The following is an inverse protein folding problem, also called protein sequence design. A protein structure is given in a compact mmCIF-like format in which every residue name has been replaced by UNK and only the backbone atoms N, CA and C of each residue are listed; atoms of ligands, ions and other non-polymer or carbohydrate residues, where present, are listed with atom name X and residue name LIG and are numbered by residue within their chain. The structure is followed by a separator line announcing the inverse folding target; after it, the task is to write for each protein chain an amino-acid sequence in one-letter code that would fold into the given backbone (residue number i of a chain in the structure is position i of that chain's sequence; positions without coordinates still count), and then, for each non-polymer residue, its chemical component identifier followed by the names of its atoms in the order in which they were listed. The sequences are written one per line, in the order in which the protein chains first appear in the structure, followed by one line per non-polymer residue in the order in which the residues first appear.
data_IF_196092175821
#
_entry.id   IF_196092175821
#
_cell.length_a   1.000
_cell.length_b   1.000
_cell.length_c   1.000
_cell.angle_alpha   90.00
_cell.angle_beta   90.00
_cell.angle_gamma   90.00
#
_symmetry.space_group_name_H-M   'P 1'
#
loop_
_entity.id
_entity.type
_entity.pdbx_description
1 polymer ?
#
# COMPACT_ATOMS: atom_id res chain seq x y z
N UNK A 1 12.55 2.04 -16.42
CA UNK A 1 13.91 2.17 -15.63
C UNK A 1 13.87 1.33 -14.39
N UNK A 2 14.63 0.46 -14.38
CA UNK A 2 14.77 -0.55 -13.47
C UNK A 2 14.75 0.06 -11.76
N UNK A 3 13.71 0.50 -10.98
CA UNK A 3 13.64 0.82 -9.92
C UNK A 3 14.38 0.27 -9.04
N UNK A 4 15.30 1.17 -8.29
CA UNK A 4 16.12 0.64 -7.59
C UNK A 4 15.81 0.29 -6.30
N UNK A 5 15.36 -1.31 -6.48
CA UNK A 5 14.95 -2.19 -5.40
C UNK A 5 15.40 -2.33 -4.31
N UNK A 6 16.53 -1.44 -3.45
CA UNK A 6 17.49 -1.46 -2.44
C UNK A 6 16.93 -1.65 -1.34
N UNK A 7 15.73 -1.27 -1.18
CA UNK A 7 15.14 -1.51 0.31
C UNK A 7 14.43 -3.07 0.43
N UNK A 8 13.71 -3.63 -0.56
CA UNK A 8 13.02 -4.46 -0.92
C UNK A 8 14.15 -6.00 -0.97
N UNK A 9 15.22 -5.34 -1.47
CA UNK A 9 16.91 -6.48 -1.39
C UNK A 9 17.15 -6.44 -0.13
N UNK A 10 17.30 -5.37 0.72
CA UNK A 10 17.80 -5.11 2.05
C UNK A 10 17.20 -6.24 3.28
N UNK A 11 15.44 -6.12 2.78
CA UNK A 11 14.39 -6.84 3.73
C UNK A 11 14.31 -8.53 3.27
N UNK A 12 14.72 -9.16 1.98
CA UNK A 12 15.06 -10.52 1.93
C UNK A 12 16.20 -11.20 2.36
N UNK A 13 17.33 -10.48 2.42
CA UNK A 13 18.71 -10.34 3.10
C UNK A 13 18.32 -10.49 4.39
N UNK A 14 17.82 -9.43 5.27
CA UNK A 14 17.49 -10.02 6.39
C UNK A 14 16.56 -11.33 6.89
N UNK A 15 15.57 -11.57 6.15
CA UNK A 15 14.75 -12.69 6.51
C UNK A 15 15.39 -13.76 5.98
N UNK A 16 16.05 -13.80 5.16
CA UNK A 16 16.83 -14.82 5.00
C UNK A 16 18.20 -15.20 6.19
N UNK A 17 19.02 -13.77 6.79
CA UNK A 17 20.03 -13.78 7.97
C UNK A 17 19.47 -14.50 8.94
N UNK A 18 17.62 -14.37 9.50
CA UNK A 18 17.20 -14.10 10.40
C UNK A 18 16.18 -15.99 10.36
N UNK A 19 16.81 -16.94 8.99
CA UNK A 19 16.42 -18.23 8.49
C UNK A 19 15.02 -18.53 8.55
N UNK A 20 14.23 -17.50 7.72
CA UNK A 20 12.71 -16.63 7.83
C UNK A 20 12.27 -17.26 6.63
N UNK A 21 11.45 -18.36 6.50
CA UNK A 21 11.35 -19.36 5.24
C UNK A 21 10.00 -18.89 4.72
N UNK A 22 9.00 -19.38 5.52
CA UNK A 22 7.35 -19.33 5.40
C UNK A 22 6.71 -17.58 6.63
N UNK A 23 6.60 -17.13 6.07
CA UNK A 23 5.96 -16.17 7.10
C UNK A 23 4.67 -16.34 7.43
N UNK A 24 4.93 -16.87 9.10
CA UNK A 24 3.70 -16.92 10.06
C UNK A 24 4.49 -15.26 11.04
N UNK A 25 3.59 -15.48 11.65
CA UNK A 25 4.15 -13.71 12.54
C UNK A 25 5.38 -13.20 12.82
N UNK A 26 6.02 -12.67 11.94
CA UNK A 26 7.06 -11.95 12.49
C UNK A 26 6.92 -10.87 13.68
N UNK A 27 7.32 -11.51 15.26
CA UNK A 27 7.33 -10.07 16.18
C UNK A 27 7.98 -9.21 15.63
N UNK A 28 7.60 -7.58 15.52
CA UNK A 28 8.25 -6.99 15.38
C UNK A 28 9.19 -6.60 16.73
N UNK A 29 8.54 -6.73 17.85
CA UNK A 29 9.43 -6.73 19.08
C UNK A 29 10.80 -7.54 19.34
N UNK A 30 10.72 -8.52 19.15
CA UNK A 30 11.73 -9.26 18.90
C UNK A 30 12.66 -9.13 17.77
N UNK A 31 11.96 -8.66 16.10
CA UNK A 31 12.70 -8.28 15.72
C UNK A 31 14.16 -7.59 15.77
N UNK A 32 13.07 -6.14 16.58
CA UNK A 32 13.99 -4.92 16.44
C UNK A 32 15.14 -5.35 17.90
N UNK A 33 14.57 -5.91 18.65
CA UNK A 33 15.54 -6.18 20.15
C UNK A 33 16.82 -6.88 19.48
N UNK A 34 16.55 -8.01 18.24
CA UNK A 34 17.68 -8.70 17.91
C UNK A 34 18.28 -7.86 16.64
N UNK A 35 18.10 -6.87 16.30
CA UNK A 35 18.92 -5.92 15.40
C UNK A 35 19.43 -5.03 16.19
N UNK A 36 20.02 -5.69 17.45
CA UNK A 36 20.41 -4.23 18.38
C UNK A 36 19.51 -3.11 19.06
N UNK A 37 18.89 -2.28 18.16
CA UNK A 37 17.72 -1.65 18.73
C UNK A 37 16.85 -1.94 20.35
N UNK A 38 15.91 -0.87 21.07
CA UNK A 38 14.62 -0.32 21.72
C UNK A 38 13.63 -0.44 20.85
N UNK A 39 12.68 -0.68 20.95
CA UNK A 39 11.35 -0.08 20.41
C UNK A 39 10.63 0.84 22.01
N UNK A 40 10.04 1.59 21.55
CA UNK A 40 9.21 2.40 22.85
C UNK A 40 7.86 2.83 21.82
N UNK A 41 6.82 2.73 22.65
CA UNK A 41 5.50 3.28 22.25
C UNK A 41 4.86 4.28 23.19
N UNK A 42 5.08 5.62 22.59
CA UNK A 42 4.59 6.60 23.56
C UNK A 42 4.09 7.50 22.28
N UNK A 43 3.19 8.64 22.88
CA UNK A 43 2.09 9.33 22.03
C UNK A 43 3.63 10.33 21.38
N UNK A 44 3.60 10.45 19.70
CA UNK A 44 4.39 10.99 18.99
C UNK A 44 3.06 12.55 18.29
N UNK A 45 3.94 13.36 18.44
CA UNK A 45 3.78 14.32 17.81
C UNK A 45 3.84 14.40 16.47
N UNK A 46 2.58 14.57 15.61
CA UNK A 46 2.95 14.63 14.24
C UNK A 46 3.84 13.53 13.23
N UNK A 47 4.10 12.41 14.28
CA UNK A 47 4.64 11.63 13.73
C UNK A 47 3.96 9.99 13.75
N UNK A 48 3.94 8.73 13.33
CA UNK A 48 3.54 7.60 13.09
C UNK A 48 4.68 7.03 14.02
N UNK A 49 6.17 7.62 13.76
CA UNK A 49 7.40 6.76 13.70
C UNK A 49 8.27 7.27 13.95
N UNK A 50 9.49 7.28 14.81
CA UNK A 50 10.59 8.04 14.34
C UNK A 50 11.61 7.13 14.96
N UNK A 51 13.06 7.30 14.67
CA UNK A 51 14.63 6.53 15.22
C UNK A 51 15.33 7.74 15.49
N UNK A 52 15.69 7.41 16.47
CA UNK A 52 16.81 8.17 17.36
C UNK A 52 18.12 7.01 18.09
N UNK A 53 19.07 7.91 17.14
CA UNK A 53 21.06 7.02 17.01
C UNK A 53 21.31 7.61 18.17
N UNK A 54 21.28 7.36 18.87
CA UNK A 54 22.63 7.54 19.81
C UNK A 54 23.78 7.16 19.81
N UNK A 55 25.06 7.08 20.91
CA UNK A 55 26.56 6.66 20.44
C UNK A 55 26.49 5.03 20.98
N UNK A 56 25.75 4.87 21.75
CA UNK A 56 25.93 3.26 22.19
C UNK A 56 24.22 2.53 22.09
N UNK A 57 23.47 3.40 21.58
CA UNK A 57 21.99 2.60 21.85
C UNK A 57 21.29 3.41 20.60
N UNK A 58 20.04 2.74 19.86
CA UNK A 58 19.36 2.85 18.54
C UNK A 58 17.84 2.84 19.43
N UNK A 59 17.14 3.71 19.58
CA UNK A 59 15.42 3.68 19.90
C UNK A 59 14.57 4.20 18.62
N UNK A 60 13.90 3.23 18.40
CA UNK A 60 12.60 3.17 17.65
C UNK A 60 11.38 3.47 18.14
N UNK A 61 10.91 4.73 17.93
CA UNK A 61 9.55 4.95 18.57
C UNK A 61 8.64 5.00 17.92
N UNK A 62 7.61 4.12 18.44
CA UNK A 62 6.39 4.25 17.63
C UNK A 62 5.15 4.97 18.35
N UNK A 63 4.19 5.64 17.83
CA UNK A 63 3.11 6.01 18.12
C UNK A 63 2.03 5.27 18.78
N UNK A 64 2.22 5.42 19.89
CA UNK A 64 0.99 4.78 20.71
C UNK A 64 -0.11 5.15 20.47
N UNK A 65 -1.07 6.13 19.37
CA UNK A 65 -2.20 6.50 19.32
C UNK A 65 -2.12 5.51 18.23
N UNK A 66 -1.76 4.95 17.55
CA UNK A 66 -2.41 4.18 16.09
C UNK A 66 -3.05 3.49 16.26
N UNK A 67 -4.50 3.72 16.16
CA UNK A 67 -5.48 2.58 16.01
C UNK A 67 -5.19 1.46 15.72
N UNK A 68 -4.60 1.22 14.45
CA UNK A 68 -4.65 -0.23 13.96
C UNK A 68 -3.58 -0.74 13.67
N UNK A 69 -3.45 -2.19 14.24
CA UNK A 69 -1.91 -3.23 14.61
C UNK A 69 -1.49 -3.34 13.02
N UNK A 70 -2.31 -3.13 11.81
CA UNK A 70 -1.56 -3.20 10.75
C UNK A 70 -0.56 -2.09 10.04
N UNK A 71 -1.28 -1.07 10.63
CA UNK A 71 -0.69 0.19 10.49
C UNK A 71 1.14 0.24 11.30
N UNK A 72 0.56 0.18 13.08
CA UNK A 72 1.53 -0.22 13.89
C UNK A 72 2.70 -0.86 13.73
N UNK A 73 2.52 -2.03 12.74
CA UNK A 73 3.24 -3.06 12.36
C UNK A 73 4.38 -2.27 11.06
N UNK A 74 3.50 -1.87 10.11
CA UNK A 74 3.80 -1.27 9.16
C UNK A 74 4.93 -0.09 9.81
N UNK A 75 4.80 0.79 10.41
CA UNK A 75 5.19 1.80 11.02
C UNK A 75 6.66 1.34 11.50
N UNK A 76 6.76 0.26 12.28
CA UNK A 76 7.74 -0.45 12.91
C UNK A 76 8.56 -1.14 11.71
N UNK A 77 8.11 -1.88 10.95
CA UNK A 77 8.80 -2.52 9.83
C UNK A 77 9.69 -1.12 8.72
N UNK A 78 8.59 -0.15 8.66
CA UNK A 78 9.58 1.03 7.71
C UNK A 78 10.69 1.82 8.65
N UNK A 79 10.31 2.13 10.00
CA UNK A 79 11.58 2.57 10.76
C UNK A 79 12.92 1.61 10.98
N UNK A 80 12.62 0.13 11.11
CA UNK A 80 13.64 -0.51 10.51
C UNK A 80 14.13 -0.60 8.99
N UNK A 81 13.42 -0.21 8.07
CA UNK A 81 14.26 -0.01 6.82
C UNK A 81 15.17 1.25 6.80
N UNK A 82 14.53 2.39 7.76
CA UNK A 82 15.40 3.43 7.98
C UNK A 82 16.57 2.97 8.56
N UNK A 83 16.74 2.09 9.58
CA UNK A 83 17.49 1.56 10.81
C UNK A 83 18.70 1.17 9.97
N UNK A 84 18.63 -0.07 9.04
CA UNK A 84 19.37 -0.55 8.31
C UNK A 84 20.07 0.10 6.60
N UNK A 85 19.10 0.92 6.60
CA UNK A 85 19.30 1.14 5.06
C UNK A 85 20.13 2.80 5.00
N UNK A 86 20.26 3.48 6.16
CA UNK A 86 20.36 4.82 6.27
C UNK A 86 20.96 5.46 7.62
N UNK A 87 22.19 5.58 7.08
CA UNK A 87 23.00 6.00 8.30
C UNK A 87 23.11 7.64 8.73
N UNK A 88 22.38 8.27 7.98
CA UNK A 88 21.81 9.75 8.72
C UNK A 88 20.56 10.05 7.98
N UNK A 89 19.48 10.28 8.69
CA UNK A 89 18.12 10.37 8.18
C UNK A 89 18.11 12.04 7.37
N UNK A 90 17.00 12.23 6.74
CA UNK A 90 17.48 13.47 5.96
C UNK A 90 16.34 13.83 6.94
N UNK A 91 15.90 14.96 7.96
CA UNK A 91 14.77 15.46 8.60
C UNK A 91 13.95 16.02 7.25
N UNK A 92 12.88 14.86 7.58
CA UNK A 92 11.54 15.48 6.65
C UNK A 92 10.09 15.74 8.27
N UNK A 93 9.92 16.79 8.13
CA UNK A 93 8.69 16.79 8.93
C UNK A 93 7.66 15.78 8.04
N UNK A 94 7.43 14.28 8.76
CA UNK A 94 6.18 14.16 8.54
C UNK A 94 5.44 14.55 9.08
N UNK A 95 4.36 15.33 8.48
CA UNK A 95 2.64 15.25 8.86
C UNK A 95 2.02 13.91 8.58
N UNK A 96 1.58 13.67 9.75
CA UNK A 96 0.35 12.82 10.12
C UNK A 96 -0.28 12.34 8.69
N UNK A 97 -0.50 12.49 7.61
CA UNK A 97 -1.22 12.34 6.79
C UNK A 97 -1.12 11.14 6.34
N UNK A 98 -1.25 10.17 6.69
CA UNK A 98 -0.92 8.56 6.00
C UNK A 98 -1.22 8.39 4.52
N UNK A 99 -2.39 9.07 4.03
CA UNK A 99 -2.61 9.45 2.91
C UNK A 99 -1.65 9.26 1.76
N UNK A 100 -0.29 10.20 1.59
CA UNK A 100 0.19 10.31 0.93
C UNK A 100 1.69 9.02 0.84
N UNK A 101 1.29 8.12 1.51
CA UNK A 101 2.03 6.60 1.29
C UNK A 101 2.43 6.28 -0.22
N UNK A 102 1.00 6.39 -0.88
CA UNK A 102 1.18 6.22 -2.06
C UNK A 102 1.72 6.49 -3.28
N UNK A 103 2.04 8.00 -3.24
CA UNK A 103 2.29 9.30 -4.33
C UNK A 103 4.04 8.69 -4.85
N UNK A 104 4.07 8.03 -5.44
CA UNK A 104 5.59 7.41 -6.09
C UNK A 104 6.28 8.59 -6.58
N UNK A 105 5.95 9.17 -7.35
CA UNK A 105 6.37 10.05 -8.04
C UNK A 105 6.47 11.67 -7.91
N UNK A 106 5.49 12.34 -7.08
CA UNK A 106 5.47 13.67 -6.23
C UNK A 106 6.04 13.27 -5.00
N UNK A 107 6.04 12.40 -4.50
CA UNK A 107 6.96 12.01 -3.02
C UNK A 107 7.84 11.53 -2.98
N UNK A 108 8.75 10.85 -3.97
CA UNK A 108 10.12 10.77 -4.28
C UNK A 108 10.28 12.16 -4.50
N UNK A 109 10.44 12.57 -4.96
CA UNK A 109 10.66 14.45 -4.99
C UNK A 109 10.55 15.21 -3.84
N UNK A 110 9.25 14.94 -3.53
CA UNK A 110 8.85 15.49 -2.16
C UNK A 110 9.58 15.23 -0.69
N UNK A 111 9.76 13.80 -0.28
CA UNK A 111 10.40 13.24 0.78
C UNK A 111 11.03 12.42 0.31
N UNK A 112 12.01 12.40 -0.51
CA UNK A 112 13.48 11.66 -0.51
C UNK A 112 13.25 10.16 -0.80
N UNK A 113 14.57 9.92 -1.46
CA UNK A 113 14.67 8.36 -1.79
C UNK A 113 14.77 7.64 -0.67
N UNK A 114 15.21 8.36 0.47
CA UNK A 114 15.27 7.37 1.99
C UNK A 114 13.66 6.57 2.35
N UNK A 115 12.54 7.70 2.12
CA UNK A 115 10.85 7.04 2.23
C UNK A 115 10.84 6.11 1.65
N UNK A 116 10.96 6.45 0.27
CA UNK A 116 10.46 5.16 -0.18
C UNK A 116 11.57 3.76 -0.59
N UNK A 117 12.76 3.93 -0.25
CA UNK A 117 13.86 2.71 0.44
C UNK A 117 13.30 1.93 1.33
N UNK A 118 12.59 3.28 2.69
CA UNK A 118 11.97 2.30 3.93
C UNK A 118 10.59 1.79 3.41
N UNK A 119 9.75 2.61 2.92
CA UNK A 119 8.45 2.10 2.15
C UNK A 119 8.68 0.51 1.69
N UNK A 120 9.58 0.06 0.57
CA UNK A 120 9.90 -0.69 0.13
C UNK A 120 10.27 -1.81 0.82
N UNK A 121 11.13 -1.70 1.71
CA UNK A 121 11.95 -2.48 2.64
C UNK A 121 10.54 -2.58 3.49
N UNK A 122 9.83 -1.97 4.13
CA UNK A 122 8.65 -2.67 4.92
C UNK A 122 7.24 -3.28 4.27
N UNK A 123 7.20 -2.89 2.72
CA UNK A 123 6.53 -3.98 2.02
C UNK A 123 7.02 -5.70 1.91
N UNK A 124 8.26 -5.01 2.08
CA UNK A 124 9.20 -6.78 1.64
C UNK A 124 9.09 -7.55 2.44
N UNK A 125 9.35 -7.29 3.48
CA UNK A 125 9.32 -7.46 5.07
C UNK A 125 8.08 -8.27 5.72
N UNK A 126 6.98 -7.42 5.42
CA UNK A 126 5.75 -7.76 5.77
C UNK A 126 4.83 -8.83 4.88
N UNK A 127 5.56 -8.46 3.88
CA UNK A 127 4.77 -9.44 2.61
C UNK A 127 5.54 -9.69 1.64
N UNK A 128 6.36 -10.79 2.12
CA UNK A 128 7.88 -11.25 1.04
C UNK A 128 7.07 -11.87 -0.07
N UNK A 129 8.05 -11.34 -1.13
CA UNK A 129 7.47 -12.00 -2.52
C UNK A 129 7.55 -13.36 -2.79
N UNK A 130 8.06 -14.59 -2.01
CA UNK A 130 7.75 -15.97 -2.57
C UNK A 130 6.34 -16.28 -1.68
N UNK A 131 6.44 -15.90 -0.40
CA UNK A 131 4.98 -16.01 0.33
C UNK A 131 3.84 -15.56 -0.20
N UNK A 132 4.08 -14.20 -0.76
CA UNK A 132 2.54 -13.65 -1.32
C UNK A 132 2.31 -14.22 -2.43
N UNK A 133 3.28 -14.52 -3.58
CA UNK A 133 3.29 -15.47 -4.88
C UNK A 133 2.22 -16.70 -4.52
N UNK A 134 2.82 -17.03 -3.89
CA UNK A 134 2.41 -18.42 -3.11
C UNK A 134 0.82 -18.12 -2.88
N UNK A 135 0.35 -17.95 -1.95
CA UNK A 135 -0.78 -17.52 -1.45
C UNK A 135 -1.72 -16.85 -2.50
N UNK A 136 -1.56 -16.32 -3.50
CA UNK A 136 -2.25 -15.97 -4.45
C UNK A 136 -2.32 -17.00 -5.98
N UNK A 137 -1.48 -18.39 -5.77
CA UNK A 137 -1.31 -18.99 -6.62
C UNK A 137 -2.96 -19.92 -5.98
N UNK A 138 -3.56 -19.83 -8.19
CA UNK A 138 -4.18 -20.90 -8.26
C UNK A 138 -5.58 -20.35 -7.42
N UNK A 139 -5.51 -18.66 -6.57
CA UNK A 139 -6.65 -17.98 -6.08
C UNK A 139 -7.67 -17.50 -7.05
N UNK A 140 -8.68 -17.36 -7.43
CA UNK A 140 -9.38 -16.05 -8.26
C UNK A 140 -9.23 -15.03 -7.46
N UNK A 141 -9.17 -13.83 -8.30
CA UNK A 141 -8.66 -12.63 -8.10
C UNK A 141 -9.85 -11.80 -7.74
N UNK A 142 -10.30 -11.62 -6.53
CA UNK A 142 -11.14 -10.88 -5.64
C UNK A 142 -11.17 -10.07 -4.09
N UNK A 143 -12.21 -9.45 -3.80
CA UNK A 143 -12.04 -8.93 -2.61
C UNK A 143 -11.90 -9.65 -1.76
N UNK A 144 -12.76 -10.90 -1.59
CA UNK A 144 -11.98 -12.28 -0.74
C UNK A 144 -10.84 -12.64 -0.66
N UNK A 145 -9.81 -12.63 -2.09
CA UNK A 145 -8.61 -12.97 -1.94
C UNK A 145 -7.60 -11.46 -1.08
N UNK A 146 -8.26 -10.39 -1.88
CA UNK A 146 -7.69 -9.22 -0.98
C UNK A 146 -7.61 -9.44 0.67
N UNK A 147 -8.91 -9.85 1.01
CA UNK A 147 -9.11 -9.71 2.90
C UNK A 147 -8.23 -10.70 3.39
N UNK A 148 -7.97 -11.74 2.39
CA UNK A 148 -7.58 -13.41 3.03
C UNK A 148 -5.72 -12.85 2.79
N UNK A 149 -5.30 -11.80 1.97
CA UNK A 149 -3.51 -11.51 2.46
C UNK A 149 -3.87 -10.57 3.04
N UNK A 150 -4.75 -9.73 3.28
CA UNK A 150 -4.41 -9.00 4.39
C UNK A 150 -4.65 -9.49 5.55
N UNK A 151 -5.87 -10.78 6.34
CA UNK A 151 -5.55 -11.05 7.64
C UNK A 151 -3.86 -11.65 7.41
N UNK A 152 -3.86 -12.67 6.61
CA UNK A 152 -2.51 -13.77 6.50
C UNK A 152 -1.40 -12.74 6.92
N UNK A 153 -1.34 -11.96 6.30
CA UNK A 153 0.20 -10.88 6.59
C UNK A 153 0.03 -9.77 7.63
N UNK A 154 -1.07 -9.94 8.27
CA UNK A 154 -1.45 -8.57 8.89
C UNK A 154 -0.92 -7.61 8.61
N UNK A 155 -1.41 -6.96 7.53
CA UNK A 155 -1.49 -5.87 6.64
C UNK A 155 -2.77 -5.34 6.48
N UNK A 156 -2.88 -4.15 5.98
CA UNK A 156 -3.95 -3.23 5.60
C UNK A 156 -4.29 -4.00 4.06
N UNK A 157 -5.80 -3.90 4.01
CA UNK A 157 -6.07 -4.44 2.45
C UNK A 157 -6.07 -4.09 1.31
N UNK A 158 -5.64 -1.91 1.42
CA UNK A 158 -5.00 -1.23 0.67
C UNK A 158 -3.57 -1.25 0.51
N UNK A 159 -2.29 -1.77 1.74
CA UNK A 159 -0.80 -2.10 1.46
C UNK A 159 -1.28 -3.30 0.55
N UNK A 160 -1.97 -4.38 0.81
CA UNK A 160 -2.33 -5.74 -0.03
C UNK A 160 -2.09 -5.30 -1.59
N UNK A 161 -3.01 -4.30 -1.95
CA UNK A 161 -3.56 -4.51 -3.50
C UNK A 161 -2.47 -3.62 -4.16
N UNK A 162 -1.67 -2.80 -3.47
CA UNK A 162 -0.27 -2.13 -3.59
C UNK A 162 0.42 -3.41 -4.02
N UNK A 163 0.90 -3.94 -3.06
CA UNK A 163 1.58 -5.19 -2.93
C UNK A 163 1.56 -5.96 -4.30
N UNK A 164 0.49 -6.25 -4.48
CA UNK A 164 -0.33 -6.53 -6.36
C UNK A 164 0.19 -6.07 -7.27
N UNK A 165 0.23 -4.61 -7.03
CA UNK A 165 0.58 -3.97 -8.14
C UNK A 165 1.88 -3.80 -8.80
N UNK A 166 2.50 -3.61 -7.44
CA UNK A 166 4.24 -3.72 -7.39
C UNK A 166 4.97 -4.89 -8.04
N UNK A 167 4.19 -5.96 -7.25
CA UNK A 167 4.63 -7.16 -8.28
C UNK A 167 4.27 -8.30 -9.50
N UNK A 168 3.42 -6.99 -9.88
CA UNK A 168 2.76 -6.77 -11.20
C UNK A 168 2.40 -8.57 -11.36
N UNK A 169 1.23 -8.93 -10.45
CA UNK A 169 1.02 -10.24 -10.09
C UNK A 169 -0.45 -10.48 -11.24
N UNK A 170 -1.00 -9.07 -11.03
CA UNK A 170 -2.70 -8.92 -12.21
C UNK A 170 -2.68 -7.70 -12.78
N UNK A 171 -2.76 -7.95 -13.84
CA UNK A 171 -3.78 -6.55 -14.58
C UNK A 171 -4.20 -5.73 -13.94
N UNK A 172 -4.03 -4.60 -13.54
CA UNK A 172 -4.97 -4.15 -12.18
C UNK A 172 -4.79 -2.77 -12.80
N UNK A 173 -5.78 -1.90 -12.27
CA UNK A 173 -5.72 -0.26 -12.69
C UNK A 173 -5.95 0.25 -10.93
N UNK A 174 -5.06 1.15 -10.01
CA UNK A 174 -5.68 0.91 -8.56
C UNK A 174 -6.02 3.15 -8.85
N UNK A 175 -6.90 3.47 -8.49
CA UNK A 175 -7.27 5.17 -8.48
C UNK A 175 -7.70 5.69 -7.19
N UNK A 176 -6.23 6.39 -6.78
CA UNK A 176 -6.72 7.19 -5.36
C UNK A 176 -7.46 8.68 -5.68
N UNK A 177 -8.66 8.63 -4.91
CA UNK A 177 -9.78 9.67 -4.86
C UNK A 177 -9.62 10.29 -4.14
N UNK A 178 -9.70 11.35 -3.18
CA UNK A 178 -9.82 12.10 -2.23
C UNK A 178 -10.58 13.46 -2.10
N UNK A 179 -11.55 13.90 -1.28
CA UNK A 179 -12.82 15.05 -1.00
C UNK A 179 -13.10 15.12 -2.42
N UNK A 180 -13.65 14.03 -2.96
CA UNK A 180 -14.56 13.54 -4.50
C UNK A 180 -13.54 13.80 -5.76
N UNK A 181 -12.44 14.01 -5.52
CA UNK A 181 -11.35 14.59 -6.63
C UNK A 181 -10.12 13.13 -6.83
N UNK A 182 -10.21 12.39 -8.09
CA UNK A 182 -8.66 11.83 -8.25
C UNK A 182 -7.25 12.31 -8.03
N UNK A 183 -6.95 12.20 -7.44
CA UNK A 183 -5.76 12.14 -7.08
C UNK A 183 -4.67 12.02 -7.97
N UNK A 184 -4.59 10.90 -7.92
CA UNK A 184 -3.41 10.01 -9.18
C UNK A 184 -3.85 8.62 -9.31
N UNK A 185 -2.98 7.66 -9.99
CA UNK A 185 -3.56 6.67 -10.19
C UNK A 185 -2.39 5.88 -10.68
N UNK A 186 -2.04 4.49 -10.72
CA UNK A 186 -1.52 3.76 -10.84
C UNK A 186 -2.02 2.41 -11.90
N UNK A 187 -1.34 1.63 -12.68
CA UNK A 187 -1.50 0.83 -13.35
C UNK A 187 -0.76 -0.49 -13.31
N UNK A 188 -1.02 -1.87 -13.89
CA UNK A 188 0.35 -2.82 -13.59
C UNK A 188 0.88 -2.69 -15.18
N UNK A 189 2.17 -3.16 -15.14
CA UNK A 189 2.67 -3.27 -16.52
C UNK A 189 2.36 -3.40 -17.82
N UNK A 190 1.13 -4.93 -17.49
CA UNK A 190 0.30 -5.67 -18.09
C UNK A 190 -0.75 -5.13 -18.40
N UNK A 191 -1.39 -4.08 -17.75
CA UNK A 191 -2.73 -3.36 -18.01
C UNK A 191 -2.64 -2.99 -19.35
N UNK A 192 -3.01 -3.25 -20.54
CA UNK A 192 -2.78 -2.86 -22.06
C UNK A 192 -3.61 -1.24 -22.22
N UNK A 193 -4.48 -1.32 -21.38
CA UNK A 193 -5.21 -0.23 -21.62
C UNK A 193 -5.37 1.25 -21.40
N UNK A 194 -5.73 2.53 -22.06
CA UNK A 194 -4.98 3.74 -21.68
C UNK A 194 -6.13 4.15 -20.82
N UNK A 195 -5.69 4.97 -19.87
CA UNK A 195 -6.87 5.05 -18.86
C UNK A 195 -6.96 6.53 -19.26
N UNK A 196 -8.50 7.15 -19.20
CA UNK A 196 -8.85 7.93 -19.52
C UNK A 196 -7.85 9.26 -18.87
N UNK A 197 -7.95 10.91 -19.43
CA UNK A 197 -7.17 12.14 -18.43
C UNK A 197 -8.31 12.15 -17.26
N UNK A 198 -8.46 11.85 -15.95
CA UNK A 198 -9.07 11.74 -14.84
C UNK A 198 -8.34 12.47 -13.78
N UNK A 199 -7.46 12.68 -13.88
CA UNK A 199 -6.52 13.55 -12.85
C UNK A 199 -7.24 14.78 -12.37
N UNK A 200 -7.39 15.13 -11.03
CA UNK A 200 -7.91 16.14 -10.40
C UNK A 200 -9.64 16.22 -10.57
N UNK A 201 -9.98 15.52 -11.78
CA UNK A 201 -11.38 15.40 -11.97
C UNK A 201 -12.11 14.46 -10.54
N UNK A 202 -13.79 14.94 -10.82
CA UNK A 202 -14.03 13.62 -10.27
C UNK A 202 -14.81 11.92 -11.04
N UNK A 203 -14.67 10.85 -10.29
CA UNK A 203 -14.52 9.55 -10.82
C UNK A 203 -15.64 10.02 -12.07
N UNK A 204 -15.71 8.95 -12.88
CA UNK A 204 -17.00 8.73 -13.74
C UNK A 204 -17.97 8.46 -13.01
N UNK A 205 -18.88 9.12 -14.03
CA UNK A 205 -20.60 9.02 -12.96
C UNK A 205 -20.92 7.31 -13.34
N UNK A 206 -20.65 6.68 -14.10
CA UNK A 206 -20.87 5.12 -14.20
C UNK A 206 -20.03 4.36 -13.02
N UNK A 207 -19.08 4.69 -12.78
CA UNK A 207 -18.31 4.03 -11.64
C UNK A 207 -18.37 3.75 -10.47
N UNK A 208 -18.26 3.12 -9.16
CA UNK A 208 -18.69 2.55 -8.78
C UNK A 208 -18.29 3.40 -7.38
N UNK A 209 -17.01 3.92 -7.60
CA UNK A 209 -16.24 5.42 -6.96
C UNK A 209 -17.11 6.05 -6.62
N UNK A 210 -17.88 7.01 -7.50
CA UNK A 210 -18.89 7.76 -7.84
C UNK A 210 -20.08 7.32 -6.75
N UNK A 211 -20.65 6.51 -6.86
CA UNK A 211 -21.50 5.70 -6.05
C UNK A 211 -21.49 6.00 -4.75
N UNK A 212 -20.12 5.34 -3.96
CA UNK A 212 -19.28 5.73 -2.84
C UNK A 212 -19.65 7.50 -2.27
N UNK A 213 -18.78 7.76 -3.34
CA UNK A 213 -19.03 9.35 -3.04
C UNK A 213 -20.49 9.73 -2.37
N UNK A 214 -20.95 10.02 -3.68
CA UNK A 214 -22.91 10.24 -3.53
C UNK A 214 -23.39 9.57 -2.26
N UNK A 215 -22.72 8.63 -1.84
CA UNK A 215 -22.84 7.66 -0.21
C UNK A 215 -22.16 8.43 0.69
N UNK A 216 -21.70 9.68 0.46
CA UNK A 216 -21.00 10.64 1.71
C UNK A 216 -20.15 9.11 2.05
N UNK A 217 -19.21 8.45 1.26
CA UNK A 217 -18.40 7.38 2.02
C UNK A 217 -18.26 6.31 2.99
N UNK A 218 -19.22 6.14 2.81
CA UNK A 218 -20.36 5.06 3.37
C UNK A 218 -20.26 3.59 2.59
N UNK A 219 -19.91 2.69 3.41
CA UNK A 219 -19.78 1.08 2.30
C UNK A 219 -21.30 1.05 2.02
N UNK A 220 -21.22 1.01 0.28
CA UNK A 220 -22.52 0.87 -0.21
C UNK A 220 -22.71 -0.23 -0.68
N UNK A 221 -21.51 -1.39 -0.83
CA UNK A 221 -21.42 -2.45 -1.03
C UNK A 221 -20.56 -3.80 0.21
N UNK A 222 -21.71 -5.00 0.60
CA UNK A 222 -21.16 -5.67 1.47
C UNK A 222 -21.09 -7.32 0.88
N UNK A 223 -20.88 -8.08 1.64
CA UNK A 223 -20.36 -9.50 1.26
C UNK A 223 -19.66 -9.89 -0.16
N UNK A 224 -20.70 -10.88 -0.81
CA UNK A 224 -20.28 -10.94 -2.11
C UNK A 224 -20.40 -9.50 -3.32
N UNK A 225 -20.98 -8.55 -2.92
CA UNK A 225 -21.16 -7.73 -3.99
C UNK A 225 -20.18 -6.20 -3.55
N UNK A 226 -18.99 -6.82 -2.80
CA UNK A 226 -17.74 -5.62 -2.35
C UNK A 226 -17.44 -5.44 -4.14
N UNK A 227 -17.33 -6.63 -5.35
CA UNK A 227 -17.00 -6.81 -6.18
C UNK A 227 -18.33 -6.05 -7.37
N UNK A 228 -18.48 -5.08 -8.27
CA UNK A 228 -19.12 -4.17 -9.00
C UNK A 228 -18.84 -4.42 -10.54
N UNK A 229 -20.04 -5.40 -11.37
CA UNK A 229 -19.34 -4.76 -12.65
C UNK A 229 -19.21 -3.58 -13.48
N UNK A 230 -18.20 -3.22 -14.27
CA UNK A 230 -18.32 -2.30 -15.27
C UNK A 230 -18.56 -2.34 -16.07
N UNK A 231 -18.53 -1.11 -16.96
CA UNK A 231 -17.85 -1.37 -18.42
C UNK A 231 -16.50 -0.73 -18.26
N UNK A 232 -15.63 -1.27 -19.87
CA UNK A 232 -14.17 -0.84 -19.85
C UNK A 232 -14.49 0.69 -20.16
N UNK A 233 -14.94 0.88 -20.75
CA UNK A 233 -15.33 2.23 -20.87
C UNK A 233 -15.80 3.13 -20.11
N UNK A 234 -15.32 2.95 -18.98
CA UNK A 234 -15.50 3.70 -17.63
C UNK A 234 -14.82 4.22 -17.01
N UNK A 235 -13.24 3.65 -17.03
CA UNK A 235 -12.25 4.20 -17.17
C UNK A 235 -11.41 4.66 -18.05
N UNK A 236 -11.26 3.61 -19.18
CA UNK A 236 -10.30 3.80 -20.21
C UNK A 236 -10.73 4.16 -21.47
N UNK A 237 -10.26 4.32 -22.33
CA UNK A 237 -10.57 5.29 -23.40
C UNK A 237 -10.67 4.31 -24.58
N UNK A 238 -11.95 3.89 -25.44
CA UNK A 238 -11.91 2.67 -26.42
C UNK A 238 -11.23 3.85 -27.75
N UNK A 239 -11.29 2.83 -28.73
CA UNK A 239 -11.31 2.88 -30.38
C UNK A 239 -12.04 2.30 -30.85
N UNK A 240 -12.61 2.99 -31.73
CA UNK A 240 -13.27 2.19 -33.10
C UNK A 240 -13.76 0.48 -33.22
N UNK A 241 -12.37 0.20 -33.16
CA UNK A 241 -11.98 -1.01 -32.99
C UNK A 241 -11.94 -2.25 -31.77
N UNK A 242 -12.30 -1.58 -30.16
CA UNK A 242 -12.02 -2.18 -29.22
C UNK A 242 -13.74 -1.83 -28.72
N UNK A 243 -13.78 -3.81 -28.62
CA UNK A 243 -15.21 -3.49 -27.40
C UNK A 243 -15.19 -3.30 -25.87
N UNK A 244 -16.07 -3.24 -25.83
CA UNK A 244 -16.60 -2.03 -24.72
C UNK A 244 -16.84 -3.46 -23.56
N UNK A 245 -15.72 -4.26 -23.25
CA UNK A 245 -15.60 -5.40 -22.15
C UNK A 245 -15.78 -5.30 -20.54
N UNK A 246 -16.56 -6.09 -20.52
CA UNK A 246 -16.53 -6.24 -18.85
C UNK A 246 -15.37 -6.21 -17.86
N UNK A 247 -15.43 -4.99 -17.15
CA UNK A 247 -14.23 -5.03 -15.69
C UNK A 247 -15.29 -4.83 -14.45
N UNK A 248 -14.44 -5.12 -13.54
CA UNK A 248 -14.59 -5.19 -12.20
C UNK A 248 -14.15 -4.41 -11.41
N UNK A 249 -14.85 -3.35 -10.58
CA UNK A 249 -14.20 -2.62 -9.39
C UNK A 249 -14.77 -2.59 -8.26
N UNK A 250 -13.33 -2.64 -7.21
CA UNK A 250 -13.84 -2.72 -6.09
C UNK A 250 -13.64 -1.26 -5.37
N UNK A 251 -13.88 -0.60 -4.19
CA UNK A 251 -13.74 0.24 -3.59
C UNK A 251 -13.58 0.13 -2.26
N UNK A 252 -12.46 0.49 -1.51
CA UNK A 252 -12.08 0.42 -0.36
C UNK A 252 -12.42 1.70 0.33
N UNK A 253 -13.62 2.35 0.75
CA UNK A 253 -13.80 4.05 1.51
C UNK A 253 -13.35 3.92 2.46
N UNK A 254 -12.94 5.35 3.08
CA UNK A 254 -12.27 5.97 4.39
C UNK A 254 -13.18 7.02 4.70
N UNK A 255 -14.15 7.08 5.58
CA UNK A 255 -15.16 7.99 5.44
C UNK A 255 -14.41 9.11 6.22
N UNK A 256 -13.70 9.15 7.22
CA UNK A 256 -12.64 10.27 8.11
C UNK A 256 -11.96 10.89 7.46
N UNK A 257 -11.45 10.16 6.47
CA UNK A 257 -10.73 10.85 5.39
C UNK A 257 -10.85 11.57 4.25
N UNK A 258 -12.13 11.27 3.98
CA UNK A 258 -12.80 11.38 2.59
C UNK A 258 -11.98 10.55 1.70
N UNK A 259 -11.37 9.60 1.57
CA UNK A 259 -10.86 8.90 0.55
C UNK A 259 -11.41 7.43 -0.04
N UNK A 260 -11.38 7.24 -0.93
CA UNK A 260 -11.36 5.76 -1.64
C UNK A 260 -10.48 5.43 -2.96
N UNK A 261 -9.59 4.15 -2.85
CA UNK A 261 -8.92 3.46 -3.40
C UNK A 261 -9.91 2.98 -4.10
N UNK A 262 -9.88 2.74 -5.72
CA UNK A 262 -10.58 2.08 -6.47
C UNK A 262 -9.64 1.08 -6.82
N UNK A 263 -10.26 -0.28 -7.58
CA UNK A 263 -9.50 -1.39 -7.92
C UNK A 263 -10.18 -1.88 -8.97
N UNK A 264 -9.62 -1.22 -10.16
CA UNK A 264 -10.20 -2.05 -11.41
C UNK A 264 -9.16 -3.05 -11.86
N UNK A 265 -10.10 -3.80 -12.37
CA UNK A 265 -9.22 -5.38 -13.56
C UNK A 265 -10.95 -6.05 -14.59
N UNK A 266 -9.61 -6.56 -15.44
CA UNK A 266 -10.87 -7.34 -16.37
C UNK A 266 -11.48 -8.45 -15.80
N UNK A 267 -12.14 -8.89 -16.25
CA UNK A 267 -13.23 -10.21 -16.07
C UNK A 267 -12.28 -11.23 -16.78
#
# INVERSE_FOLDING_TARGET
MATNRRGSARAKKLLADIGFDEVTDIDMEILVSGLGATLIEEPLLNADGKIIRGNSKTLIKVNSVIPYEAKRRFTIAHEIGHYLLHDKLEVHNENSNTLNWFNDIETTFQRGIQEFEANDFASELLMPEVAFRKEIEGNYFSPDLFSHLSERFGTSITSTVYRILDLNIHPVLIVFIHDGKVRYWKKSPDLWCRVKDINKLPPPDDSVAREYIDAHYEFVYSGDEKQQSIYRSTWFELNEYQEDSEFFEYCIPTKQYKTIISVIWEN
#
